data_IF_271571756770
#
_entry.id   IF_271571756770
#
_cell.length_a   1.000
_cell.length_b   1.000
_cell.length_c   1.000
_cell.angle_alpha   90.00
_cell.angle_beta   90.00
_cell.angle_gamma   90.00
#
_symmetry.space_group_name_H-M   'P 1'
#
loop_
_entity.id
_entity.type
_entity.pdbx_description
1 polymer ?
#
# COMPACT_ATOMS: atom_id res chain seq x y z
N UNK A 1 18.47 -8.06 -6.76
CA UNK A 1 18.55 -7.25 -6.27
C UNK A 1 18.56 -6.21 -7.18
N UNK A 2 18.04 -5.41 -7.58
CA UNK A 2 17.03 -4.41 -8.88
C UNK A 2 17.97 -4.34 -9.79
N UNK A 3 19.16 -3.52 -8.71
CA UNK A 3 20.64 -3.30 -9.91
C UNK A 3 21.17 -1.46 -9.74
N UNK A 4 22.31 -1.22 -10.30
CA UNK A 4 22.49 0.34 -10.55
C UNK A 4 22.39 0.64 -8.96
N UNK A 5 22.06 1.79 -8.82
CA UNK A 5 22.29 2.25 -7.34
C UNK A 5 21.42 1.78 -6.24
N UNK A 6 20.53 0.45 -6.87
CA UNK A 6 19.28 0.12 -5.60
C UNK A 6 20.53 -1.83 -5.62
N UNK A 7 20.83 -1.47 -4.20
CA UNK A 7 21.59 -2.66 -3.68
C UNK A 7 21.44 -3.69 -2.88
N UNK A 8 20.07 -3.24 -2.45
CA UNK A 8 18.88 -3.75 -1.34
C UNK A 8 17.90 -4.67 -1.97
N UNK A 9 17.68 -5.83 -1.56
CA UNK A 9 16.22 -6.39 -1.72
C UNK A 9 15.09 -5.86 -1.13
N UNK A 10 13.96 -4.84 -1.93
CA UNK A 10 12.92 -4.26 -1.49
C UNK A 10 11.76 -5.07 -1.34
N UNK A 11 10.73 -4.85 -1.11
CA UNK A 11 9.53 -6.02 -0.52
C UNK A 11 8.83 -5.86 -1.91
N UNK A 12 7.96 -4.82 -2.57
CA UNK A 12 6.87 -5.35 -3.41
C UNK A 12 7.48 -5.32 -4.29
N UNK A 13 8.61 -4.98 -4.96
CA UNK A 13 9.57 -5.00 -6.29
C UNK A 13 9.88 -6.49 -6.38
N UNK A 14 10.11 -7.67 -5.20
CA UNK A 14 10.43 -8.84 -5.50
C UNK A 14 9.31 -9.55 -5.79
N UNK A 15 7.87 -9.36 -5.67
CA UNK A 15 6.74 -9.94 -5.52
C UNK A 15 6.95 -10.05 -7.68
N UNK A 16 7.46 -8.91 -8.20
CA UNK A 16 7.38 -8.44 -9.80
C UNK A 16 8.23 -9.57 -10.44
N UNK A 17 9.63 -9.50 -9.25
CA UNK A 17 10.57 -10.64 -9.61
C UNK A 17 10.11 -11.81 -9.91
N UNK A 18 9.23 -12.32 -8.86
CA UNK A 18 8.87 -13.64 -8.66
C UNK A 18 7.94 -14.34 -9.93
N UNK A 19 7.01 -13.19 -10.60
CA UNK A 19 6.56 -13.17 -11.68
C UNK A 19 7.35 -13.96 -12.54
N UNK A 20 8.63 -13.56 -12.77
CA UNK A 20 9.22 -13.62 -14.19
C UNK A 20 9.92 -14.79 -13.38
N UNK A 21 10.03 -15.27 -12.60
CA UNK A 21 10.79 -16.36 -11.98
C UNK A 21 10.21 -17.65 -12.28
N UNK A 22 8.69 -17.21 -11.81
CA UNK A 22 7.60 -18.17 -12.31
C UNK A 22 7.41 -18.43 -14.10
N UNK A 23 8.11 -17.60 -14.35
CA UNK A 23 7.56 -17.44 -15.90
C UNK A 23 8.66 -18.39 -16.45
N UNK A 24 9.59 -18.32 -16.24
CA UNK A 24 11.19 -18.87 -16.38
C UNK A 24 11.28 -20.45 -15.65
N UNK A 25 10.07 -20.74 -15.03
CA UNK A 25 10.35 -22.33 -14.05
C UNK A 25 11.02 -22.27 -13.03
N UNK A 26 11.72 -21.23 -12.34
CA UNK A 26 12.33 -20.90 -11.27
C UNK A 26 12.12 -20.93 -9.94
N UNK A 27 10.60 -22.13 -10.00
CA UNK A 27 9.93 -22.01 -8.41
C UNK A 27 10.50 -21.99 -7.65
N UNK A 28 11.94 -22.46 -7.40
CA UNK A 28 12.42 -23.05 -5.90
C UNK A 28 13.31 -21.83 -5.19
N UNK A 29 13.79 -21.23 -6.32
CA UNK A 29 14.24 -19.37 -6.12
C UNK A 29 12.93 -19.01 -5.67
N UNK A 30 12.14 -18.27 -6.15
CA UNK A 30 10.88 -17.50 -5.27
C UNK A 30 10.62 -17.79 -4.54
N UNK A 31 10.24 -19.15 -4.02
CA UNK A 31 9.88 -20.16 -2.75
C UNK A 31 10.80 -19.73 -1.95
N UNK A 32 12.23 -19.84 -2.12
CA UNK A 32 13.19 -19.12 -1.15
C UNK A 32 12.84 -17.78 -0.55
N UNK A 33 12.89 -16.84 -1.66
CA UNK A 33 12.50 -15.35 -1.50
C UNK A 33 11.18 -14.95 -0.78
N UNK A 34 9.95 -16.03 -0.73
CA UNK A 34 8.78 -16.49 0.28
C UNK A 34 9.09 -16.45 1.47
N UNK A 35 9.91 -17.87 1.56
CA UNK A 35 10.70 -18.10 3.22
C UNK A 35 11.66 -17.18 3.47
N UNK A 36 12.36 -16.20 3.21
CA UNK A 36 13.56 -15.10 3.33
C UNK A 36 12.47 -13.70 4.06
N UNK A 37 10.61 -13.81 3.34
CA UNK A 37 10.19 -12.75 3.60
C UNK A 37 9.17 -13.12 5.37
N UNK A 38 8.89 -14.97 4.88
CA UNK A 38 8.47 -15.59 6.14
C UNK A 38 8.96 -15.02 7.77
N UNK A 39 10.37 -15.27 7.18
CA UNK A 39 11.30 -15.58 8.75
C UNK A 39 11.60 -13.96 8.70
N UNK A 40 11.27 -12.93 8.07
CA UNK A 40 11.60 -11.41 8.29
C UNK A 40 10.27 -10.72 9.08
N UNK A 41 8.95 -11.45 8.94
CA UNK A 41 7.64 -11.10 9.33
C UNK A 41 8.03 -12.13 10.66
N UNK A 42 8.43 -13.35 10.61
CA UNK A 42 8.30 -13.73 12.18
C UNK A 42 9.48 -13.33 13.34
N UNK A 43 10.35 -12.58 12.91
CA UNK A 43 11.63 -11.83 13.89
C UNK A 43 11.12 -10.62 14.13
N UNK A 44 10.20 -9.63 13.34
CA UNK A 44 10.08 -8.34 13.02
C UNK A 44 8.59 -8.21 13.48
N UNK A 45 7.60 -9.19 13.25
CA UNK A 45 6.14 -8.83 12.85
C UNK A 45 5.78 -8.27 11.53
N UNK A 46 6.21 -7.80 10.24
CA UNK A 46 6.29 -7.33 9.09
C UNK A 46 7.34 -7.47 8.23
N UNK A 47 7.13 -6.75 6.87
CA UNK A 47 8.17 -7.15 5.90
C UNK A 47 9.10 -5.36 6.00
N UNK A 48 9.98 -5.43 5.99
CA UNK A 48 10.22 -3.76 6.21
C UNK A 48 10.45 -3.34 4.54
N UNK A 49 10.95 -2.13 4.09
CA UNK A 49 10.77 -1.71 3.33
C UNK A 49 11.98 -2.12 2.12
N UNK A 50 12.94 -2.90 2.90
CA UNK A 50 14.15 -3.36 2.62
C UNK A 50 14.89 -3.58 3.50
N UNK A 51 15.87 -4.68 2.96
CA UNK A 51 16.56 -5.47 3.33
C UNK A 51 17.82 -4.50 4.53
N UNK A 52 17.93 -3.36 4.95
CA UNK A 52 18.61 -2.98 5.83
C UNK A 52 17.93 -2.15 7.30
N UNK A 53 18.87 -1.83 8.04
CA UNK A 53 18.10 -1.75 9.56
C UNK A 53 17.31 -0.48 9.38
N UNK A 54 17.94 0.60 8.53
CA UNK A 54 17.55 1.82 9.05
C UNK A 54 15.93 1.99 8.15
N UNK A 55 15.10 0.57 7.66
CA UNK A 55 14.15 0.41 6.72
C UNK A 55 13.28 0.01 7.76
N UNK A 56 13.34 -0.42 8.89
CA UNK A 56 12.52 -0.93 10.17
C UNK A 56 11.63 0.02 10.58
N UNK A 57 11.90 1.05 10.32
CA UNK A 57 10.33 2.14 10.83
C UNK A 57 9.14 2.15 9.65
N UNK A 58 9.26 1.10 8.11
CA UNK A 58 8.59 1.35 7.58
C UNK A 58 8.30 0.12 6.62
N UNK A 59 7.25 -0.35 6.14
CA UNK A 59 7.14 -1.83 5.41
C UNK A 59 6.73 -0.96 4.11
N UNK A 60 6.37 -1.59 2.83
CA UNK A 60 6.18 -1.57 1.49
C UNK A 60 4.86 -1.90 1.16
N UNK A 61 4.07 -1.30 0.29
CA UNK A 61 2.64 -2.38 -0.17
C UNK A 61 2.60 -3.77 -0.07
N UNK A 62 1.70 -4.55 1.18
CA UNK A 62 1.50 -5.57 1.02
C UNK A 62 1.02 -6.73 0.18
N UNK A 63 2.53 -7.06 -0.77
CA UNK A 63 2.47 -7.80 -1.44
C UNK A 63 2.39 -9.25 -0.88
N UNK A 64 3.10 -9.70 -0.10
CA UNK A 64 3.24 -11.21 0.76
C UNK A 64 1.64 -12.27 0.23
N UNK A 65 0.56 -11.45 0.44
CA UNK A 65 -0.76 -12.69 0.04
C UNK A 65 -0.61 -12.53 -1.28
N UNK A 66 -0.02 -12.15 -2.06
CA UNK A 66 -0.22 -12.18 -3.82
C UNK A 66 1.15 -13.06 -4.02
N UNK A 67 2.33 -12.82 -3.49
CA UNK A 67 3.24 -13.67 -3.72
C UNK A 67 2.64 -15.15 -3.07
N UNK A 68 1.76 -15.27 -2.01
CA UNK A 68 1.40 -17.11 -1.46
C UNK A 68 0.43 -17.29 -2.56
N UNK A 69 -0.79 -16.64 -3.01
CA UNK A 69 -1.45 -16.88 -4.13
C UNK A 69 -0.70 -17.30 -5.94
N UNK A 70 0.42 -16.17 -6.21
CA UNK A 70 1.32 -16.95 -6.69
C UNK A 70 2.11 -18.37 -7.12
N UNK A 71 2.74 -18.44 -5.60
CA UNK A 71 2.95 -19.94 -5.60
C UNK A 71 2.15 -20.37 -5.08
N UNK A 72 0.70 -20.55 -4.95
CA UNK A 72 -0.26 -21.72 -5.52
C UNK A 72 -0.66 -22.30 -6.48
N UNK A 73 -1.10 -20.90 -7.35
CA UNK A 73 -1.43 -21.14 -8.43
C UNK A 73 0.05 -21.99 -9.45
N UNK A 74 1.38 -21.42 -9.21
CA UNK A 74 2.13 -22.09 -9.51
C UNK A 74 2.44 -23.70 -9.34
N UNK A 75 2.39 -24.56 -8.25
CA UNK A 75 2.09 -25.37 -7.36
C UNK A 75 0.90 -26.28 -7.61
N UNK A 76 -0.22 -25.44 -8.08
CA UNK A 76 -1.59 -26.25 -8.40
C UNK A 76 -2.08 -26.68 -6.73
N UNK A 77 -1.28 -25.64 -6.28
CA UNK A 77 -1.70 -26.43 -5.01
C UNK A 77 -2.25 -25.17 -3.72
N UNK A 78 -2.84 -25.11 -3.34
CA UNK A 78 -3.50 -24.42 -1.50
C UNK A 78 -2.56 -24.57 -0.46
N UNK A 79 -1.46 -25.76 -0.57
CA UNK A 79 -0.99 -26.09 0.77
C UNK A 79 0.18 -24.36 1.40
N UNK A 80 0.37 -23.64 0.17
CA UNK A 80 0.72 -21.85 0.46
C UNK A 80 0.44 -21.32 1.45
N UNK A 81 -1.31 -21.48 1.84
CA UNK A 81 -1.85 -20.20 2.30
C UNK A 81 -1.64 -21.10 3.58
N UNK A 82 -1.77 -22.48 3.92
CA UNK A 82 -1.56 -23.29 5.45
C UNK A 82 -0.58 -23.05 5.80
N UNK A 83 0.80 -23.26 5.06
CA UNK A 83 1.83 -23.06 5.31
C UNK A 83 2.31 -21.61 5.88
N UNK A 84 2.08 -20.90 5.40
CA UNK A 84 2.52 -19.29 5.76
C UNK A 84 1.21 -18.25 6.63
N UNK A 85 0.09 -19.26 6.82
CA UNK A 85 -0.95 -18.67 7.15
C UNK A 85 -0.59 -17.74 9.05
N UNK A 86 0.45 -18.16 9.45
CA UNK A 86 1.20 -17.56 10.95
C UNK A 86 1.21 -16.19 10.49
N UNK A 87 2.25 -16.03 9.31
CA UNK A 87 3.09 -14.90 8.55
C UNK A 87 2.11 -14.13 7.65
N UNK A 88 0.99 -14.56 7.09
CA UNK A 88 -0.58 -13.70 6.65
C UNK A 88 -1.08 -12.70 7.81
N UNK A 89 -1.44 -13.86 9.20
CA UNK A 89 -1.54 -12.87 10.00
C UNK A 89 -0.84 -11.93 10.91
N UNK A 90 0.47 -12.20 10.90
CA UNK A 90 0.89 -11.39 11.20
C UNK A 90 1.47 -10.06 10.53
N UNK A 91 1.54 -10.19 9.12
CA UNK A 91 1.70 -8.95 8.33
C UNK A 91 0.22 -8.14 8.78
N UNK A 92 -1.15 -8.76 8.71
CA UNK A 92 -2.31 -8.06 8.90
C UNK A 92 -2.36 -7.42 9.84
N UNK A 93 -1.63 -8.12 10.85
CA UNK A 93 -1.74 -7.28 12.38
C UNK A 93 -0.81 -6.15 12.56
N UNK A 94 0.57 -6.34 12.20
CA UNK A 94 0.99 -5.09 11.80
C UNK A 94 0.50 -3.88 11.01
N UNK A 95 -0.56 -4.28 9.55
CA UNK A 95 -0.96 -3.01 8.74
C UNK A 95 -2.40 -2.07 10.05
N UNK A 96 -2.95 -3.49 10.79
CA UNK A 96 -4.01 -3.11 11.68
C UNK A 96 -3.73 -2.79 13.18
N UNK A 97 -2.41 -2.16 13.18
CA UNK A 97 -2.00 -1.73 14.88
C UNK A 97 -2.75 -0.33 15.00
N UNK A 98 -2.83 0.08 16.03
CA UNK A 98 -3.78 1.27 15.90
C UNK A 98 -5.21 1.20 16.21
N UNK A 99 -6.06 -0.15 15.29
CA UNK A 99 -7.17 0.14 15.47
C UNK A 99 -7.61 0.13 16.60
N UNK A 100 -7.35 -0.44 17.66
CA UNK A 100 -8.13 -0.76 18.79
C UNK A 100 -7.99 0.77 19.94
N UNK A 101 -6.98 1.37 19.10
CA UNK A 101 -7.79 2.94 19.73
C UNK A 101 -8.09 4.25 19.38
N UNK A 102 -9.08 3.94 18.09
CA UNK A 102 -9.96 4.49 17.28
C UNK A 102 -11.26 4.79 18.13
N UNK A 103 -11.65 6.01 18.11
CA UNK A 103 -13.08 6.47 19.04
C UNK A 103 -13.76 7.71 17.84
N UNK A 104 -14.46 7.88 18.41
CA UNK A 104 -15.00 9.45 17.25
C UNK A 104 -14.16 10.34 17.61
N UNK A 105 -13.79 10.76 18.73
CA UNK A 105 -12.98 11.67 19.34
C UNK A 105 -11.53 11.42 18.95
N UNK A 106 -11.32 10.09 18.46
CA UNK A 106 -9.68 9.84 18.04
C UNK A 106 -9.75 9.01 16.88
N UNK A 107 -10.14 9.56 15.94
CA UNK A 107 -10.11 9.13 14.49
C UNK A 107 -8.92 8.46 13.78
N UNK A 108 -7.93 8.78 14.16
CA UNK A 108 -6.26 8.38 13.61
C UNK A 108 -5.61 7.50 14.78
N UNK A 109 -5.09 6.41 14.04
CA UNK A 109 -3.68 5.85 14.91
C UNK A 109 -2.93 5.30 14.26
N UNK A 110 -1.21 5.39 14.03
CA UNK A 110 -0.69 4.85 13.08
C UNK A 110 -1.63 4.61 11.56
N UNK A 111 -1.69 3.14 11.34
CA UNK A 111 -2.15 3.04 10.13
C UNK A 111 -3.41 2.60 9.62
N UNK A 112 -4.08 2.90 10.88
CA UNK A 112 -6.10 3.24 10.72
C UNK A 112 -5.98 4.30 10.84
N UNK A 113 -7.29 4.47 10.05
CA UNK A 113 -8.10 5.44 10.07
C UNK A 113 -9.68 5.69 10.05
N UNK A 114 -10.45 5.72 11.25
CA UNK A 114 -11.80 5.35 11.60
C UNK A 114 -12.42 7.04 10.52
N UNK A 115 -13.40 6.56 9.01
CA UNK A 115 -14.14 6.95 8.80
C UNK A 115 -15.28 7.29 9.81
N UNK A 116 -15.82 8.62 9.13
CA UNK A 116 -16.97 9.22 10.08
C UNK A 116 -18.13 8.13 9.45
N UNK A 117 -18.53 7.12 8.67
CA UNK A 117 -19.49 6.34 8.83
C UNK A 117 -19.05 5.05 9.91
N UNK A 118 -17.82 4.78 10.81
CA UNK A 118 -17.44 3.98 11.52
C UNK A 118 -16.70 2.90 10.82
N UNK A 119 -16.37 3.03 9.37
CA UNK A 119 -15.46 2.00 8.71
C UNK A 119 -14.08 2.23 8.95
N UNK A 120 -13.25 1.19 9.25
CA UNK A 120 -11.68 1.73 9.33
C UNK A 120 -11.26 1.17 7.87
N UNK A 121 -10.56 2.29 7.41
CA UNK A 121 -9.37 2.12 6.35
C UNK A 121 -8.07 2.35 6.89
N UNK A 122 -6.65 2.02 5.63
CA UNK A 122 -5.93 2.38 6.63
C UNK A 122 -4.87 3.11 5.10
N UNK A 123 -3.94 4.15 6.20
CA UNK A 123 -3.08 4.77 5.50
C UNK A 123 -1.86 4.46 5.58
N UNK A 124 -0.45 4.89 4.71
CA UNK A 124 0.79 4.62 4.80
C UNK A 124 1.19 5.33 5.80
N UNK A 125 1.92 4.75 6.93
CA UNK A 125 2.51 5.32 8.51
C UNK A 125 3.69 5.04 8.41
N UNK A 126 4.70 5.98 8.93
CA UNK A 126 6.21 5.24 9.34
C UNK A 126 6.36 5.67 10.54
N UNK A 127 6.91 5.00 11.77
CA UNK A 127 6.81 5.10 13.37
C UNK A 127 7.51 6.65 13.16
N UNK A 128 8.94 6.51 12.28
CA UNK A 128 9.61 8.09 12.67
C UNK A 128 9.09 8.89 12.04
N UNK A 129 9.87 9.96 12.75
CA UNK A 129 9.59 11.40 12.07
C UNK A 129 10.83 12.37 12.25
N UNK A 130 11.99 11.69 11.78
CA UNK A 130 13.35 11.67 11.79
C UNK A 130 13.52 12.25 10.07
N UNK A 131 14.33 12.71 9.77
CA UNK A 131 15.17 12.64 8.38
C UNK A 131 15.29 11.01 7.84
N UNK A 132 15.16 10.46 6.83
CA UNK A 132 15.54 9.37 6.14
C UNK A 132 16.65 9.05 5.93
N UNK A 133 17.24 7.92 6.36
CA UNK A 133 18.87 8.21 7.07
C UNK A 133 19.24 8.09 4.73
N UNK A 134 19.01 7.28 4.53
CA UNK A 134 18.86 6.74 3.27
C UNK A 134 19.08 8.10 1.46
N UNK A 135 18.24 9.50 2.47
CA UNK A 135 18.03 10.28 2.20
C UNK A 135 18.23 11.44 2.56
N UNK A 136 18.82 11.59 3.31
CA UNK A 136 19.03 12.86 4.61
C UNK A 136 19.44 14.32 4.36
N UNK A 137 20.00 13.80 3.52
CA UNK A 137 20.22 15.82 2.53
C UNK A 137 19.54 16.16 2.13
N UNK A 138 18.82 15.50 1.39
CA UNK A 138 17.38 15.88 0.58
C UNK A 138 16.46 16.13 1.72
N UNK A 139 16.30 15.40 2.29
CA UNK A 139 14.89 15.68 3.85
C UNK A 139 15.38 17.01 4.44
N UNK A 140 16.27 17.47 4.89
CA UNK A 140 17.35 18.31 5.48
C UNK A 140 16.62 19.61 4.38
N UNK A 141 16.87 19.45 3.49
CA UNK A 141 16.86 20.80 2.33
C UNK A 141 15.56 20.87 1.58
N UNK A 142 14.66 20.09 1.97
CA UNK A 142 13.08 20.24 1.86
C UNK A 142 12.41 20.93 3.08
N UNK A 143 12.88 20.45 4.37
CA UNK A 143 12.69 21.12 5.65
C UNK A 143 13.05 22.45 5.58
N UNK A 144 14.27 22.89 4.96
CA UNK A 144 14.81 24.57 4.92
C UNK A 144 13.60 24.82 4.20
N UNK A 145 13.17 24.44 2.66
CA UNK A 145 12.44 24.90 1.97
C UNK A 145 10.67 25.51 2.63
N UNK A 146 10.28 24.12 3.64
CA UNK A 146 9.69 24.46 4.76
C UNK A 146 9.27 25.62 5.59
N UNK A 147 10.13 25.63 6.42
CA UNK A 147 10.68 26.90 6.93
C UNK A 147 10.55 28.06 6.46
N UNK A 148 11.32 28.78 5.33
CA UNK A 148 11.19 29.59 4.51
C UNK A 148 10.20 29.99 4.31
N UNK A 149 8.97 29.56 3.51
CA UNK A 149 7.87 28.98 2.88
C UNK A 149 6.49 29.22 3.91
N UNK A 150 6.69 28.11 4.85
CA UNK A 150 5.45 27.77 5.82
C UNK A 150 6.23 27.54 7.40
N UNK A 151 6.91 28.68 8.08
CA UNK A 151 7.51 28.76 8.86
C UNK A 151 6.29 27.83 10.54
N UNK A 152 5.05 28.10 10.03
CA UNK A 152 4.50 27.97 11.18
C UNK A 152 4.39 26.21 11.37
N UNK A 153 4.79 25.07 10.24
CA UNK A 153 4.34 23.96 9.91
C UNK A 153 5.78 23.03 10.71
N UNK A 154 5.08 21.91 11.10
CA UNK A 154 5.94 21.19 12.08
C UNK A 154 7.07 19.92 11.26
N UNK A 155 8.71 20.41 11.44
CA UNK A 155 9.34 19.65 10.51
C UNK A 155 9.33 17.93 10.89
N UNK A 156 8.73 17.34 12.30
CA UNK A 156 8.29 16.24 12.42
C UNK A 156 7.40 15.44 11.61
N UNK A 157 6.28 16.29 11.03
CA UNK A 157 4.90 15.93 10.57
C UNK A 157 5.81 16.05 9.06
N UNK A 158 6.52 17.03 8.42
CA UNK A 158 7.24 16.54 7.30
C UNK A 158 7.77 15.70 6.86
N UNK A 159 9.05 15.02 7.80
CA UNK A 159 9.29 14.00 7.91
C UNK A 159 8.55 12.90 7.65
N UNK A 160 7.55 12.20 8.75
CA UNK A 160 6.90 11.45 8.75
C UNK A 160 6.09 11.48 7.26
N UNK A 161 5.76 12.46 6.88
CA UNK A 161 4.91 12.51 5.74
C UNK A 161 5.97 12.21 4.42
N UNK A 162 7.19 12.05 4.46
CA UNK A 162 8.41 11.92 3.33
C UNK A 162 8.73 10.59 3.81
N UNK A 163 8.61 10.11 4.94
CA UNK A 163 9.04 8.51 5.52
C UNK A 163 7.66 7.79 4.39
N UNK A 164 6.53 8.11 4.80
CA UNK A 164 4.89 7.36 5.08
C UNK A 164 4.67 7.63 3.50
N UNK A 165 5.26 8.40 2.48
CA UNK A 165 5.36 8.41 0.53
C UNK A 165 6.19 7.45 0.71
N UNK A 166 7.54 6.90 1.34
CA UNK A 166 8.49 6.33 0.76
C UNK A 166 8.24 4.71 0.90
N UNK A 167 7.10 4.51 2.16
CA UNK A 167 6.28 3.41 2.54
C UNK A 167 5.38 2.78 1.51
N UNK A 168 4.92 4.25 0.66
CA UNK A 168 4.23 3.40 -0.58
C UNK A 168 4.56 3.23 -1.89
N UNK A 169 5.91 3.48 -2.10
CA UNK A 169 6.91 2.65 -3.36
C UNK A 169 5.98 3.92 -4.69
N UNK A 170 5.53 4.72 -4.02
CA UNK A 170 5.00 5.61 -4.77
C UNK A 170 5.72 7.21 -4.96
N UNK A 171 6.92 7.18 -4.34
CA UNK A 171 7.68 8.27 -4.24
C UNK A 171 8.47 8.69 -4.93
N UNK A 172 8.59 10.15 -5.25
CA UNK A 172 7.22 11.38 -4.89
C UNK A 172 6.81 11.75 -6.26
N UNK A 173 5.48 12.33 -6.55
CA UNK A 173 5.11 12.28 -7.70
C UNK A 173 3.72 12.90 -6.70
N UNK A 174 3.06 13.89 -7.74
CA UNK A 174 1.89 14.81 -7.19
C UNK A 174 0.74 14.17 -6.70
N UNK A 175 0.73 13.07 -6.48
CA UNK A 175 -0.36 12.11 -5.64
C UNK A 175 -0.04 12.63 -4.21
N UNK A 176 0.76 13.14 -3.84
CA UNK A 176 1.03 13.29 -2.48
C UNK A 176 1.36 14.78 -1.90
N UNK A 177 1.13 15.45 -3.10
CA UNK A 177 1.57 16.93 -2.62
C UNK A 177 0.00 17.49 -2.57
N UNK A 178 0.04 18.75 -1.75
CA UNK A 178 -0.66 19.67 -1.45
C UNK A 178 -0.59 20.70 -3.22
N UNK A 179 0.59 21.07 -3.26
CA UNK A 179 1.19 21.89 -4.27
C UNK A 179 2.23 21.27 -5.17
N UNK A 180 1.92 20.88 -6.24
CA UNK A 180 2.67 19.33 -7.14
C UNK A 180 4.06 20.41 -7.75
N UNK A 181 4.37 21.17 -7.02
CA UNK A 181 5.59 21.67 -7.72
C UNK A 181 6.14 22.14 -6.50
N UNK A 182 6.09 21.76 -5.06
CA UNK A 182 7.09 21.82 -3.45
C UNK A 182 6.82 20.25 -3.36
N UNK A 183 7.70 19.78 -2.85
CA UNK A 183 7.96 18.52 -1.69
C UNK A 183 7.25 18.60 -0.72
N UNK A 184 7.97 20.02 -0.44
CA UNK A 184 7.77 20.25 1.10
C UNK A 184 5.91 20.24 1.29
N UNK A 185 5.13 20.51 0.01
CA UNK A 185 3.79 19.78 0.63
C UNK A 185 2.91 19.40 1.25
N UNK A 186 4.05 17.82 0.60
CA UNK A 186 4.22 16.80 0.94
C UNK A 186 2.54 16.08 2.22
N UNK A 187 1.99 15.21 2.24
CA UNK A 187 0.71 14.94 3.13
C UNK A 187 0.02 13.59 3.06
N UNK A 188 1.13 12.72 3.08
CA UNK A 188 0.60 11.59 2.62
C UNK A 188 -0.19 10.78 3.59
N UNK A 189 0.19 11.29 5.28
CA UNK A 189 -0.69 10.26 6.26
C UNK A 189 -2.38 11.13 6.35
N UNK A 190 -2.37 12.47 5.64
CA UNK A 190 -4.07 12.97 5.47
C UNK A 190 -4.48 11.97 4.61
N UNK A 191 -3.85 10.86 3.89
CA UNK A 191 -4.66 10.08 2.48
C UNK A 191 -4.74 8.87 2.86
N UNK A 192 -6.23 8.36 2.34
CA UNK A 192 -6.41 6.80 2.52
C UNK A 192 -5.95 6.41 1.12
N UNK A 193 -4.76 5.69 0.51
CA UNK A 193 -4.71 5.04 -0.39
C UNK A 193 -5.44 4.24 -1.07
N UNK A 194 -6.28 4.23 -2.44
CA UNK A 194 -7.03 3.40 -3.07
C UNK A 194 -6.26 2.04 -2.58
N UNK A 195 -4.75 1.83 -3.63
CA UNK A 195 -4.04 0.36 -3.74
C UNK A 195 -3.94 0.20 -2.31
N UNK A 196 -3.41 0.60 -1.10
CA UNK A 196 -3.50 0.09 0.02
C UNK A 196 -4.35 -0.96 0.31
N UNK A 197 -5.61 -0.32 0.63
CA UNK A 197 -6.77 -0.43 0.98
C UNK A 197 -7.45 -1.65 0.19
N UNK A 198 -7.07 -1.81 -0.87
CA UNK A 198 -7.42 -3.28 -1.97
C UNK A 198 -6.43 -4.47 -2.03
N UNK A 199 -4.65 -3.95 -1.35
CA UNK A 199 -4.03 -4.78 -1.27
C UNK A 199 -4.79 -5.58 0.09
N UNK A 200 -4.67 -4.73 0.93
CA UNK A 200 -5.54 -5.31 2.12
C UNK A 200 -6.87 -6.20 2.56
N UNK A 201 -7.53 -5.77 1.27
CA UNK A 201 -8.68 -6.38 0.83
C UNK A 201 -8.25 -7.48 0.70
N UNK A 202 -7.13 -8.00 -0.20
CA UNK A 202 -6.87 -9.10 -1.12
C UNK A 202 -6.23 -10.04 0.31
N UNK A 203 -5.35 -9.58 1.24
CA UNK A 203 -4.56 -10.12 1.95
C UNK A 203 -5.92 -10.92 3.31
N UNK A 204 -7.28 -10.09 3.46
CA UNK A 204 -8.28 -10.36 4.25
C UNK A 204 -8.87 -11.70 3.90
N UNK A 205 -9.26 -11.43 2.35
CA UNK A 205 -9.43 -13.02 1.61
C UNK A 205 -8.76 -13.70 1.78
N UNK A 206 -7.15 -13.58 1.32
CA UNK A 206 -6.52 -14.91 1.58
C UNK A 206 -5.81 -15.44 3.10
N UNK A 207 -6.48 -14.40 4.10
CA UNK A 207 -6.46 -15.33 5.38
C UNK A 207 -8.00 -16.50 5.56
N UNK A 208 -9.03 -15.55 5.50
CA UNK A 208 -10.53 -16.36 5.19
C UNK A 208 -10.49 -17.46 4.62
N UNK A 209 -9.22 -17.84 3.43
CA UNK A 209 -9.29 -18.95 2.63
C UNK A 209 -8.33 -19.98 3.48
N UNK A 210 -6.92 -19.72 3.97
CA UNK A 210 -6.39 -20.27 4.70
C UNK A 210 -7.02 -20.99 5.77
N UNK A 211 -7.59 -20.11 6.68
CA UNK A 211 -8.76 -20.33 7.67
C UNK A 211 -9.37 -21.62 7.11
N UNK A 212 -9.90 -21.41 5.99
CA UNK A 212 -11.00 -22.31 5.76
C UNK A 212 -9.98 -23.76 5.59
N UNK A 213 -9.13 -23.73 4.90
CA UNK A 213 -8.07 -24.61 4.52
C UNK A 213 -7.58 -25.90 5.89
N UNK A 214 -7.44 -24.73 7.13
CA UNK A 214 -7.29 -25.30 7.97
C UNK A 214 -8.45 -25.67 9.20
N UNK A 215 -9.92 -25.80 8.87
CA UNK A 215 -10.67 -26.05 9.38
C UNK A 215 -11.38 -25.26 10.85
N UNK A 216 -10.63 -23.74 10.57
CA UNK A 216 -11.12 -23.09 11.36
C UNK A 216 -12.19 -21.65 11.24
N UNK A 217 -13.66 -22.38 10.34
CA UNK A 217 -14.43 -21.72 10.27
C UNK A 217 -15.06 -20.12 10.25
N UNK A 218 -14.59 -20.25 12.55
CA UNK A 218 -14.94 -18.89 12.78
C UNK A 218 -14.09 -17.65 12.37
N UNK A 219 -13.10 -17.89 12.32
CA UNK A 219 -11.62 -16.88 12.43
C UNK A 219 -12.03 -16.73 10.56
N UNK A 220 -12.41 -17.70 9.40
CA UNK A 220 -12.54 -17.68 7.87
C UNK A 220 -14.01 -16.64 8.08
N UNK A 221 -14.80 -16.72 8.57
CA UNK A 221 -16.21 -15.83 8.44
C UNK A 221 -15.87 -14.49 9.22
N UNK A 222 -14.85 -14.40 10.10
CA UNK A 222 -14.58 -13.07 10.38
C UNK A 222 -13.79 -12.19 9.73
N UNK A 223 -12.94 -12.86 8.80
CA UNK A 223 -11.86 -12.65 7.83
C UNK A 223 -13.04 -11.88 6.30
N UNK A 224 -13.64 -12.75 5.95
CA UNK A 224 -14.57 -12.74 5.14
C UNK A 224 -15.33 -11.75 5.60
N UNK A 225 -15.62 -11.23 6.66
CA UNK A 225 -16.76 -10.16 7.45
C UNK A 225 -16.01 -8.63 6.98
N UNK A 226 -14.59 -8.49 7.16
CA UNK A 226 -13.93 -7.53 7.21
C UNK A 226 -13.69 -7.30 5.93
N UNK A 227 -13.02 -8.41 4.60
CA UNK A 227 -13.25 -8.13 3.22
C UNK A 227 -14.12 -7.07 2.93
N UNK A 228 -15.49 -7.86 2.89
CA UNK A 228 -16.94 -7.35 2.43
C UNK A 228 -17.07 -5.54 3.11
N UNK A 229 -16.81 -5.31 4.31
CA UNK A 229 -16.57 -4.42 4.90
C UNK A 229 -15.61 -2.95 4.19
N UNK A 230 -14.46 -3.86 3.73
CA UNK A 230 -13.43 -2.63 3.25
C UNK A 230 -13.98 -2.66 1.90
N UNK A 231 -14.10 -3.31 1.17
CA UNK A 231 -14.93 -3.48 -0.53
C UNK A 231 -16.14 -2.40 -0.38
N UNK A 232 -16.62 -2.54 0.76
CA UNK A 232 -17.98 -1.09 0.50
C UNK A 232 -17.59 -0.10 0.93
N UNK A 233 -16.52 0.01 1.54
CA UNK A 233 -15.58 1.66 2.06
C UNK A 233 -14.61 1.95 1.07
N UNK A 234 -14.24 0.90 0.02
CA UNK A 234 -13.03 1.27 -1.15
C UNK A 234 -14.47 2.01 -2.33
N UNK A 235 -15.28 1.02 -2.01
CA UNK A 235 -16.73 1.47 -3.28
C UNK A 235 -17.17 3.13 -2.95
N UNK A 236 -17.58 3.31 -1.77
CA UNK A 236 -18.09 4.32 -1.06
C UNK A 236 -16.97 5.69 -0.92
N UNK A 237 -16.04 5.19 -0.46
CA UNK A 237 -14.81 6.54 -0.30
C UNK A 237 -13.78 7.03 -1.84
N UNK A 238 -13.47 6.18 -2.75
CA UNK A 238 -12.67 6.10 -3.20
C UNK A 238 -13.59 6.04 -5.14
N UNK A 239 -14.55 5.67 -5.34
CA UNK A 239 -14.96 5.69 -6.56
C UNK A 239 -15.83 7.00 -6.60
N UNK A 240 -14.85 7.81 -7.64
CA UNK A 240 -15.55 9.01 -8.06
C UNK A 240 -16.25 8.91 -9.65
N UNK A 241 -18.07 9.10 -9.39
CA UNK A 241 -19.37 8.48 -10.27
C UNK A 241 -18.80 9.33 -11.42
N UNK A 242 -18.36 10.77 -11.18
CA UNK A 242 -19.07 11.83 -11.71
C UNK A 242 -17.26 11.61 -13.17
N UNK A 243 -16.15 11.02 -12.45
CA UNK A 243 -14.82 11.28 -13.27
C UNK A 243 -14.75 9.36 -14.09
N UNK A 244 -15.67 9.07 -13.66
CA UNK A 244 -15.36 7.51 -13.92
C UNK A 244 -14.50 6.74 -13.34
N UNK A 245 -13.56 6.59 -11.87
CA UNK A 245 -12.33 6.62 -11.93
C UNK A 245 -12.22 6.19 -10.21
N UNK A 246 -11.69 5.19 -10.13
CA UNK A 246 -10.80 5.56 -8.56
C UNK A 246 -9.88 6.27 -8.03
N UNK A 247 -10.53 7.07 -6.95
CA UNK A 247 -9.02 7.81 -6.72
C UNK A 247 -9.21 7.53 -4.95
N UNK A 248 -7.58 7.96 -4.66
CA UNK A 248 -7.34 8.71 -2.99
C UNK A 248 -8.46 9.60 -2.39
N UNK A 249 -8.21 9.34 -1.48
CA UNK A 249 -9.36 9.76 -0.26
C UNK A 249 -8.65 10.24 1.09
N UNK A 250 -8.88 12.22 0.85
CA UNK A 250 -8.35 12.51 2.16
C UNK A 250 -8.95 12.60 3.40
N UNK A 251 -8.77 11.64 4.68
CA UNK A 251 -9.52 11.71 5.60
C UNK A 251 -9.89 12.94 6.35
N UNK A 252 -8.90 14.20 6.40
CA UNK A 252 -9.01 15.31 6.98
C UNK A 252 -10.16 16.07 6.73
N UNK A 253 -9.80 16.36 5.32
CA UNK A 253 -10.93 16.94 4.16
C UNK A 253 -12.26 16.67 3.87
N UNK A 254 -12.30 15.00 4.00
CA UNK A 254 -13.09 14.18 3.69
C UNK A 254 -14.17 14.44 2.25
N UNK A 255 -12.76 14.54 1.42
CA UNK A 255 -13.07 15.04 -0.04
C UNK A 255 -11.94 13.67 -0.81
N UNK A 256 -12.46 13.52 -2.10
CA UNK A 256 -11.65 12.54 -2.84
C UNK A 256 -10.17 13.72 -3.42
N UNK A 257 -8.99 13.33 -3.26
CA UNK A 257 -8.01 14.42 -3.59
C UNK A 257 -7.86 14.64 -4.77
N UNK A 258 -8.42 14.37 -5.77
CA UNK A 258 -8.99 14.83 -7.04
C UNK A 258 -7.88 14.31 -8.47
N UNK A 259 -6.64 13.89 -7.50
CA UNK A 259 -5.72 13.27 -8.63
C UNK A 259 -5.86 12.09 -9.34
N UNK A 260 -5.53 11.86 -10.55
CA UNK A 260 -5.04 10.61 -11.20
C UNK A 260 -4.12 10.43 -11.01
N UNK A 261 -3.95 8.81 -10.58
CA UNK A 261 -2.69 8.24 -10.62
C UNK A 261 -3.19 6.92 -10.75
N UNK A 262 -2.34 6.07 -11.23
CA UNK A 262 -2.31 4.05 -11.67
C UNK A 262 -2.90 3.58 -10.75
N UNK A 263 -2.62 4.16 -9.40
CA UNK A 263 -3.40 3.31 -7.94
C UNK A 263 -4.38 3.10 -7.99
N UNK A 264 -5.47 3.93 -8.88
CA UNK A 264 -7.09 3.84 -9.16
C UNK A 264 -7.24 2.39 -10.15
N UNK A 265 -6.31 1.70 -10.52
CA UNK A 265 -6.05 0.50 -11.26
C UNK A 265 -6.47 -0.72 -10.13
N UNK A 266 -6.12 -0.79 -8.83
CA UNK A 266 -6.10 -1.78 -7.95
C UNK A 266 -7.32 -2.41 -7.48
N UNK A 267 -8.10 -1.93 -7.99
CA UNK A 267 -9.46 -2.12 -7.56
C UNK A 267 -9.91 -3.54 -8.81
N UNK A 268 -9.71 -3.07 -9.80
CA UNK A 268 -9.67 -3.59 -10.72
C UNK A 268 -8.67 -4.75 -10.87
N UNK A 269 -7.38 -4.81 -10.89
CA UNK A 269 -6.65 -5.80 -10.31
C UNK A 269 -6.94 -7.05 -9.09
N UNK A 270 -7.77 -6.21 -7.51
CA UNK A 270 -8.32 -7.09 -6.75
C UNK A 270 -9.50 -7.93 -7.01
N UNK A 271 -10.10 -7.57 -7.93
CA UNK A 271 -12.03 -7.59 -8.55
C UNK A 271 -12.49 -7.00 -7.59
N UNK A 272 -12.43 -5.93 -7.30
CA UNK A 272 -13.33 -5.23 -6.51
C UNK A 272 -14.31 -4.18 -7.46
N UNK A 273 -13.84 -3.75 -8.25
CA UNK A 273 -14.44 -3.26 -9.20
C UNK A 273 -15.71 -3.89 -9.86
N UNK A 274 -16.77 -3.18 -10.21
CA UNK A 274 -17.71 -3.57 -11.11
C UNK A 274 -17.13 -3.64 -12.68
N UNK A 275 -17.70 -4.81 -13.60
CA UNK A 275 -17.25 -4.66 -14.92
C UNK A 275 -17.68 -2.97 -15.59
N UNK A 276 -18.18 -2.12 -15.12
CA UNK A 276 -18.69 -0.90 -15.92
C UNK A 276 -17.93 -0.19 -15.51
N UNK A 277 -17.51 0.20 -13.83
CA UNK A 277 -16.11 0.87 -13.38
C UNK A 277 -14.81 0.35 -14.61
N UNK A 278 -14.71 -1.29 -13.91
CA UNK A 278 -13.56 -1.72 -14.75
C UNK A 278 -13.13 -1.19 -16.08
N UNK A 279 -14.19 -1.07 -16.96
CA UNK A 279 -14.64 -0.83 -18.17
C UNK A 279 -14.02 0.69 -18.41
N UNK A 280 -14.56 1.54 -17.61
CA UNK A 280 -14.06 3.24 -17.77
C UNK A 280 -13.18 3.74 -16.79
N UNK A 281 -12.82 2.82 -16.22
CA UNK A 281 -10.93 3.03 -15.76
C UNK A 281 -9.74 2.38 -16.62
N UNK A 282 -9.92 1.22 -17.62
CA UNK A 282 -9.47 0.76 -18.87
C UNK A 282 -9.52 2.14 -19.79
N UNK A 283 -10.88 2.37 -20.33
CA UNK A 283 -11.08 3.09 -21.07
C UNK A 283 -10.07 4.59 -21.05
N UNK A 284 -10.15 5.11 -19.60
CA UNK A 284 -9.28 6.32 -19.29
C UNK A 284 -8.13 6.15 -19.28
N UNK A 285 -7.29 4.85 -18.92
CA UNK A 285 -6.06 4.40 -19.01
C UNK A 285 -5.60 4.78 -20.65
N UNK A 286 -6.17 3.88 -21.41
CA UNK A 286 -5.80 4.04 -22.69
C UNK A 286 -5.70 5.10 -23.41
N UNK A 287 -7.03 5.92 -22.99
CA UNK A 287 -7.22 7.48 -23.41
C UNK A 287 -6.18 8.70 -22.82
N UNK A 288 -5.69 8.50 -21.97
CA UNK A 288 -5.05 9.54 -20.81
C UNK A 288 -3.91 9.26 -20.50
N UNK A 289 -3.84 8.14 -19.74
CA UNK A 289 -2.14 7.23 -19.27
C UNK A 289 -1.28 6.44 -20.26
N UNK A 290 -1.76 6.63 -21.23
CA UNK A 290 -0.60 5.67 -22.45
C UNK A 290 -0.09 6.46 -22.98
N UNK A 291 1.10 6.41 -22.88
CA UNK A 291 2.11 7.31 -23.59
C UNK A 291 2.87 6.64 -24.97
N UNK A 292 3.55 7.38 -25.81
CA UNK A 292 4.49 6.94 -26.93
C UNK A 292 5.78 5.87 -26.08
N UNK A 293 6.41 6.18 -24.76
CA UNK A 293 6.99 5.52 -24.01
C UNK A 293 6.02 4.35 -23.34
N UNK A 294 5.11 4.43 -22.83
CA UNK A 294 4.39 3.50 -22.30
C UNK A 294 3.61 4.37 -20.98
N UNK A 295 3.08 3.58 -20.21
CA UNK A 295 1.80 3.79 -18.89
C UNK A 295 2.23 5.02 -17.63
N UNK A 296 1.97 6.58 -17.85
CA UNK A 296 2.33 7.12 -17.05
C UNK A 296 2.03 6.66 -15.72
N UNK A 297 2.80 7.48 -14.61
CA UNK A 297 2.01 7.09 -13.15
C UNK A 297 0.78 7.83 -12.49
N UNK A 298 1.19 9.38 -13.31
CA UNK A 298 -0.03 10.56 -12.71
C UNK A 298 -0.30 11.30 -14.19
N UNK A 299 -1.12 11.67 -14.22
CA UNK A 299 -1.34 12.82 -15.19
C UNK A 299 -0.90 13.94 -14.98
N UNK A 300 -0.54 14.28 -13.87
CA UNK A 300 -0.33 15.91 -13.93
C UNK A 300 1.87 15.03 -13.30
N UNK A 301 2.62 16.68 -14.48
CA UNK A 301 3.87 16.16 -14.51
C UNK A 301 5.09 17.07 -13.33
N UNK A 302 5.50 16.04 -12.85
CA UNK A 302 5.87 17.06 -11.27
C UNK A 302 7.49 16.74 -11.78
N UNK A 303 8.26 17.57 -11.70
CA UNK A 303 9.90 17.50 -11.47
C UNK A 303 10.55 18.05 -12.80
#
# INVERSE_FOLDING_TARGET
>A
VPGGRFREIYYWDSYFTMLGLFADNETAMAESMIQNFADLIDKLGFIPNGNRSYYAGRSQPPFFSHMIEALAVNKSSDQPYTTYITQLQKEYDFWMQGRESLSDENPDSLHCIRMKGGEVLNRYYDHFDTPREEMYRNDIETAGQLKMNQPHLNEKQLYRNLRSGAESGWDFSSRWLKDYNNLYSIHTIDIIPVDLNCLLYHLEKSLAKAYRLTNKPEEANRYITFSEARKTAILKYCWNEKKKFFMDYNWCTQQMTGNFSLAGVYPLYTKIATKEQAQAVADKIVKDFLKSGGVTTTLYQTG
#
